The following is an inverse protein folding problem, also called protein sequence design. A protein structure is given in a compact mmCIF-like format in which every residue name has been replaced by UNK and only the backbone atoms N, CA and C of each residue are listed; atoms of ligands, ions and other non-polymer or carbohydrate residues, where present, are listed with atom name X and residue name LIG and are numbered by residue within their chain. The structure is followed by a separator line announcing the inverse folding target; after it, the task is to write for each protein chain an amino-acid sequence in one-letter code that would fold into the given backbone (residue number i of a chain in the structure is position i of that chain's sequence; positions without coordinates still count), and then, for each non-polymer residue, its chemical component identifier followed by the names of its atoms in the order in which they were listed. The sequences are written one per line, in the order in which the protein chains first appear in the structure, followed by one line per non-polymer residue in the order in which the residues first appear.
data_IF_147886390060
#
_entry.id   IF_147886390060
#
_cell.length_a   1.000
_cell.length_b   1.000
_cell.length_c   1.000
_cell.angle_alpha   90.00
_cell.angle_beta   90.00
_cell.angle_gamma   90.00
#
_symmetry.space_group_name_H-M   'P 1'
#
loop_
_entity.id
_entity.type
_entity.pdbx_description
1 polymer ?
#
# COMPACT_ATOMS: atom_id res chain seq x y z
N UNK A 1 24.49 26.40 -45.98
CA UNK A 1 24.27 24.65 -46.34
C UNK A 1 22.79 24.05 -45.22
N UNK A 2 22.17 23.81 -45.86
CA UNK A 2 20.72 23.71 -45.56
C UNK A 2 20.63 22.04 -44.44
N UNK A 3 20.15 22.18 -43.67
CA UNK A 3 19.43 20.75 -43.33
C UNK A 3 20.28 19.75 -42.29
N UNK A 4 19.81 19.27 -41.22
CA UNK A 4 19.08 18.52 -40.69
C UNK A 4 18.57 18.87 -39.03
N UNK A 5 17.18 18.94 -38.72
CA UNK A 5 17.20 19.11 -37.23
C UNK A 5 16.71 17.63 -36.62
N UNK A 6 16.58 18.28 -35.70
CA UNK A 6 17.44 16.96 -34.28
C UNK A 6 16.40 15.93 -34.03
N UNK A 7 17.13 14.70 -33.93
CA UNK A 7 16.74 13.43 -33.65
C UNK A 7 16.18 13.14 -32.10
N UNK A 8 15.35 14.66 -31.32
CA UNK A 8 15.36 14.43 -30.30
C UNK A 8 14.23 14.47 -29.85
N UNK A 9 13.08 14.43 -30.67
CA UNK A 9 11.25 14.62 -30.69
C UNK A 9 10.81 12.63 -30.55
N UNK A 10 12.13 11.60 -30.29
CA UNK A 10 11.20 10.47 -30.20
C UNK A 10 11.96 9.23 -28.31
N UNK A 11 11.78 11.00 -27.75
CA UNK A 11 11.85 10.12 -26.17
C UNK A 11 11.10 10.60 -25.85
N UNK A 12 9.60 11.25 -26.01
CA UNK A 12 8.59 11.48 -25.36
C UNK A 12 7.67 10.64 -25.04
N UNK A 13 7.52 9.35 -26.03
CA UNK A 13 6.60 8.63 -26.11
C UNK A 13 6.75 7.05 -25.13
N UNK A 14 7.49 7.42 -24.49
CA UNK A 14 7.45 6.30 -23.44
C UNK A 14 6.71 6.14 -22.30
N UNK A 15 5.32 6.78 -23.01
CA UNK A 15 4.28 6.42 -21.72
C UNK A 15 3.28 5.52 -21.50
N UNK A 16 4.15 4.60 -20.33
CA UNK A 16 3.38 3.53 -20.24
C UNK A 16 4.40 2.88 -19.03
N UNK A 17 3.80 4.00 -17.75
CA UNK A 17 4.66 3.87 -16.22
C UNK A 17 3.27 4.13 -15.65
N UNK A 18 3.17 3.21 -14.39
CA UNK A 18 2.12 3.35 -13.46
C UNK A 18 2.63 4.70 -12.82
N UNK A 19 1.79 5.33 -12.48
CA UNK A 19 1.78 6.65 -11.61
C UNK A 19 2.17 6.28 -9.87
N UNK A 20 3.52 6.99 -9.77
CA UNK A 20 3.54 7.02 -8.29
C UNK A 20 2.52 8.09 -7.41
N UNK A 21 1.84 7.21 -6.21
CA UNK A 21 0.65 8.07 -5.83
C UNK A 21 1.23 8.97 -4.81
N UNK A 22 1.00 10.20 -4.68
CA UNK A 22 1.36 11.18 -3.69
C UNK A 22 1.42 10.55 -2.28
N UNK A 23 2.41 10.72 -1.72
CA UNK A 23 2.58 10.12 -0.14
C UNK A 23 2.27 11.31 0.51
N UNK A 24 1.76 10.93 1.71
CA UNK A 24 1.20 12.17 2.23
C UNK A 24 0.70 13.72 2.01
N UNK A 25 -0.04 13.09 0.74
CA UNK A 25 -0.80 14.43 0.17
C UNK A 25 -1.97 15.06 0.99
N UNK A 26 -2.00 16.33 1.01
CA UNK A 26 -3.48 17.08 1.78
C UNK A 26 -4.43 16.41 1.17
N UNK A 27 -5.64 16.84 1.64
CA UNK A 27 -7.18 15.99 1.79
C UNK A 27 -7.30 17.77 1.00
N UNK A 28 -7.89 17.02 -0.27
CA UNK A 28 -8.45 18.06 -1.33
C UNK A 28 -9.42 17.54 -1.64
N UNK A 29 -10.70 18.46 -2.39
CA UNK A 29 -12.08 17.95 -3.02
C UNK A 29 -11.19 17.02 -3.99
N UNK A 30 -12.14 15.91 -4.52
CA UNK A 30 -12.17 14.95 -5.47
C UNK A 30 -10.60 13.78 -5.38
N UNK A 31 -10.03 13.56 -3.96
CA UNK A 31 -9.04 12.89 -3.66
C UNK A 31 -9.51 11.73 -2.14
N UNK A 32 -9.07 11.06 -2.61
CA UNK A 32 -9.22 10.35 -1.03
C UNK A 32 -7.76 9.75 -0.45
N UNK A 33 -7.84 8.77 0.37
CA UNK A 33 -6.32 8.45 0.87
C UNK A 33 -6.84 7.02 0.80
N UNK A 34 -5.33 5.90 0.77
CA UNK A 34 -5.61 4.55 1.32
C UNK A 34 -4.34 4.94 2.45
N UNK A 35 -4.51 3.74 3.34
CA UNK A 35 -3.82 3.68 4.28
C UNK A 35 -3.06 2.19 4.44
N UNK A 36 -2.02 1.97 4.56
CA UNK A 36 -0.98 1.00 4.03
C UNK A 36 0.03 0.62 4.96
N UNK A 37 0.71 0.01 5.70
CA UNK A 37 1.95 -0.38 6.24
C UNK A 37 2.08 -1.84 5.76
N UNK A 38 3.77 -1.85 5.93
CA UNK A 38 4.11 -2.97 5.46
C UNK A 38 5.22 -4.05 6.97
N UNK A 39 5.19 -5.10 7.30
CA UNK A 39 5.78 -5.49 8.19
C UNK A 39 6.40 -6.13 7.54
N UNK A 40 7.95 -7.20 7.99
CA UNK A 40 8.75 -7.51 7.24
C UNK A 40 9.35 -8.18 8.64
N UNK A 41 8.82 -9.62 8.86
CA UNK A 41 9.50 -10.44 9.95
C UNK A 41 11.28 -11.40 9.24
N UNK A 42 11.73 -11.78 9.82
CA UNK A 42 13.45 -12.35 9.89
C UNK A 42 13.38 -13.38 10.90
N UNK A 43 13.79 -14.32 10.57
CA UNK A 43 14.02 -14.81 11.91
C UNK A 43 14.74 -14.53 13.63
N UNK A 44 15.36 -13.50 13.36
CA UNK A 44 15.51 -12.39 14.58
C UNK A 44 14.52 -11.40 15.03
N UNK A 45 13.55 -11.81 14.44
CA UNK A 45 12.33 -10.86 14.41
C UNK A 45 12.00 -9.63 13.71
N UNK A 46 11.11 -8.34 13.65
CA UNK A 46 10.83 -7.41 12.89
C UNK A 46 11.90 -6.55 12.59
N UNK A 47 11.91 -6.30 10.99
CA UNK A 47 13.07 -5.40 10.78
C UNK A 47 12.33 -4.28 9.54
N UNK A 48 12.93 -3.16 10.37
CA UNK A 48 12.66 -1.63 9.41
C UNK A 48 13.40 -1.58 7.94
N UNK A 49 14.18 -2.16 7.72
CA UNK A 49 15.25 -2.00 6.40
C UNK A 49 14.64 -3.29 5.84
N UNK A 50 13.21 -3.04 5.02
CA UNK A 50 12.71 -3.61 3.73
C UNK A 50 11.90 -2.60 3.45
N UNK A 51 11.06 -3.35 2.10
CA UNK A 51 10.43 -2.52 1.19
C UNK A 51 9.60 -3.56 0.27
N UNK A 52 8.52 -3.82 0.07
CA UNK A 52 7.54 -4.47 -0.83
C UNK A 52 6.89 -3.43 -2.30
N UNK A 53 7.13 -4.09 -2.94
CA UNK A 53 6.82 -3.00 -3.86
C UNK A 53 4.84 -4.12 -4.82
N UNK A 54 3.94 -3.03 -4.37
CA UNK A 54 2.70 -3.42 -5.26
C UNK A 54 2.38 -2.32 -6.24
N UNK A 55 1.28 -2.90 -6.99
CA UNK A 55 0.11 -2.31 -7.78
C UNK A 55 -1.21 -1.94 -6.95
N UNK A 56 -1.79 -0.65 -7.22
CA UNK A 56 -3.32 -0.68 -6.91
C UNK A 56 -3.78 -0.16 -8.21
N UNK A 57 -4.22 -0.92 -9.05
CA UNK A 57 -4.51 -0.52 -10.40
C UNK A 57 -6.54 -0.67 -10.49
N UNK A 58 -7.08 0.26 -10.97
CA UNK A 58 -8.22 0.29 -11.41
C UNK A 58 -8.61 0.92 -12.87
N UNK A 59 -9.56 0.86 -13.45
CA UNK A 59 -9.83 0.69 -15.03
C UNK A 59 -9.11 2.12 -15.66
N UNK A 60 -9.41 3.09 -15.03
CA UNK A 60 -8.68 4.61 -15.04
C UNK A 60 -7.44 5.03 -14.59
N UNK A 61 -6.58 4.38 -13.17
CA UNK A 61 -5.69 4.73 -12.78
C UNK A 61 -4.84 3.56 -11.80
N UNK A 62 -3.58 3.54 -12.21
CA UNK A 62 -2.57 2.83 -11.90
C UNK A 62 -1.52 3.40 -10.98
N UNK A 63 -1.34 2.86 -9.76
CA UNK A 63 -0.52 3.60 -8.70
C UNK A 63 0.47 2.24 -8.37
N UNK A 64 1.84 2.92 -8.62
CA UNK A 64 2.95 1.59 -8.38
C UNK A 64 3.34 2.21 -6.76
N UNK A 65 3.07 1.09 -5.62
CA UNK A 65 3.07 1.44 -4.43
C UNK A 65 4.33 0.91 -3.93
N UNK A 66 5.04 1.92 -3.03
CA UNK A 66 6.06 0.95 -2.38
C UNK A 66 6.06 1.05 -1.08
N UNK A 67 5.76 0.05 -0.37
CA UNK A 67 5.10 0.00 1.25
C UNK A 67 6.11 -0.41 1.89
N UNK A 68 6.43 0.55 2.81
CA UNK A 68 8.10 0.31 3.69
C UNK A 68 7.72 -0.11 4.75
N UNK A 69 8.52 -0.92 5.86
CA UNK A 69 8.41 -1.38 6.65
C UNK A 69 8.05 -0.69 8.12
N UNK A 70 7.40 -1.18 9.11
CA UNK A 70 7.15 -0.62 9.89
C UNK A 70 6.30 1.32 9.36
N UNK A 71 6.36 1.46 8.31
CA UNK A 71 5.59 2.95 8.49
C UNK A 71 4.17 2.71 8.25
N UNK A 72 3.13 3.30 8.50
CA UNK A 72 1.91 3.18 7.85
C UNK A 72 2.37 4.78 6.85
N UNK A 73 1.84 3.85 5.47
CA UNK A 73 1.61 5.49 4.41
C UNK A 73 0.41 5.80 4.05
N UNK A 74 0.31 7.02 4.16
CA UNK A 74 -0.87 7.76 3.68
C UNK A 74 -0.70 7.77 1.97
N UNK A 75 -1.60 7.23 1.18
CA UNK A 75 -1.15 7.10 -0.22
C UNK A 75 -2.45 7.83 -0.83
N UNK A 76 -2.69 9.38 -1.14
CA UNK A 76 -3.44 10.39 -1.67
C UNK A 76 -3.68 9.59 -3.44
N UNK A 77 -4.77 9.31 -3.92
CA UNK A 77 -5.71 8.72 -4.75
C UNK A 77 -6.81 9.29 -5.18
N UNK A 78 -7.07 9.41 -6.32
CA UNK A 78 -8.36 9.21 -7.33
C UNK A 78 -9.48 8.68 -6.90
N UNK A 79 -10.34 8.67 -6.54
CA UNK A 79 -11.47 8.06 -6.47
C UNK A 79 -12.34 6.54 -7.82
N UNK A 80 -11.89 5.41 -6.91
CA UNK A 80 -12.24 4.72 -8.62
C UNK A 80 -12.33 3.04 -7.42
N UNK A 81 -12.68 2.06 -8.36
CA UNK A 81 -12.74 0.97 -8.12
C UNK A 81 -11.08 0.27 -8.26
N UNK A 82 -10.51 -0.28 -6.83
CA UNK A 82 -9.27 -0.48 -7.12
C UNK A 82 -9.01 -2.12 -6.80
N UNK A 83 -7.94 -2.31 -7.31
CA UNK A 83 -7.48 -4.31 -6.92
C UNK A 83 -6.15 -3.67 -6.49
N UNK A 84 -5.69 -4.82 -6.04
CA UNK A 84 -4.24 -5.20 -5.65
C UNK A 84 -3.58 -5.93 -6.77
N UNK A 85 -2.53 -5.57 -7.04
CA UNK A 85 -1.78 -6.29 -8.19
C UNK A 85 -0.67 -6.58 -8.22
N UNK A 86 0.10 -7.61 -8.60
CA UNK A 86 1.99 -7.34 -8.72
C UNK A 86 2.30 -6.13 -9.52
N UNK A 87 3.69 -5.82 -9.40
CA UNK A 87 4.44 -5.02 -10.58
C UNK A 87 4.26 -5.38 -11.88
N UNK A 88 4.26 -4.72 -12.65
CA UNK A 88 4.72 -4.62 -14.02
C UNK A 88 6.13 -4.52 -14.47
N UNK A 89 6.23 -4.94 -15.46
CA UNK A 89 7.46 -4.97 -16.02
C UNK A 89 7.73 -3.31 -16.69
N UNK A 90 9.28 -3.19 -17.38
CA UNK A 90 8.67 -1.62 -18.48
C UNK A 90 7.99 -1.74 -19.77
N UNK A 91 7.66 -2.88 -19.51
CA UNK A 91 6.73 -3.16 -21.17
C UNK A 91 4.77 -3.23 -20.98
N UNK A 92 5.16 -3.23 -19.49
CA UNK A 92 3.49 -2.97 -19.16
C UNK A 92 2.85 -4.13 -18.50
N UNK A 93 3.50 -5.18 -18.94
CA UNK A 93 3.00 -6.47 -18.63
C UNK A 93 3.21 -6.94 -17.26
N UNK A 94 1.71 -7.46 -16.53
CA UNK A 94 1.67 -8.57 -15.59
C UNK A 94 2.88 -8.71 -14.78
N UNK A 95 3.66 -9.14 -13.79
CA UNK A 95 4.71 -9.80 -13.17
C UNK A 95 3.94 -11.03 -12.20
N UNK A 96 4.03 -12.14 -12.40
CA UNK A 96 3.91 -13.31 -11.45
C UNK A 96 4.14 -13.33 -9.93
N UNK A 97 5.28 -12.24 -9.92
CA UNK A 97 6.12 -12.41 -8.91
C UNK A 97 6.06 -10.64 -8.16
N UNK A 98 6.02 -10.96 -7.09
CA UNK A 98 6.05 -9.49 -6.26
C UNK A 98 7.71 -9.50 -5.91
N UNK A 99 7.92 -8.15 -5.65
CA UNK A 99 9.61 -7.74 -5.39
C UNK A 99 9.68 -7.32 -4.02
N UNK A 100 10.05 -8.14 -2.44
CA UNK A 100 10.47 -7.98 -1.40
C UNK A 100 11.94 -7.65 -1.14
N UNK A 101 12.29 -6.72 -0.65
CA UNK A 101 13.81 -6.31 -0.11
C UNK A 101 13.91 -6.65 1.24
N UNK A 102 14.85 -6.76 1.53
CA UNK A 102 14.79 -7.36 3.21
C UNK A 102 16.65 -6.98 3.34
N UNK A 103 16.50 -6.18 3.91
CA UNK A 103 18.35 -6.01 4.27
C UNK A 103 19.29 -5.84 3.19
N UNK A 104 18.86 -5.17 2.39
CA UNK A 104 19.61 -5.39 0.71
C UNK A 104 19.42 -6.20 -0.02
N UNK A 105 18.78 -7.41 0.13
CA UNK A 105 18.56 -8.72 -0.65
C UNK A 105 17.22 -8.47 -1.63
N UNK A 106 17.07 -9.03 -2.99
CA UNK A 106 15.73 -8.74 -3.14
C UNK A 106 15.63 -10.15 -3.81
N UNK A 107 14.40 -10.38 -3.45
CA UNK A 107 13.55 -11.58 -3.15
C UNK A 107 12.49 -11.42 -3.91
N UNK A 108 11.98 -12.19 -5.21
CA UNK A 108 11.25 -12.51 -6.13
C UNK A 108 9.69 -13.72 -5.52
N UNK A 109 8.77 -12.97 -4.97
CA UNK A 109 7.97 -13.74 -4.39
C UNK A 109 6.60 -14.26 -5.18
N UNK A 110 6.05 -15.11 -5.29
CA UNK A 110 4.83 -15.75 -6.50
C UNK A 110 3.75 -14.43 -5.11
N UNK A 111 3.02 -13.78 -6.30
CA UNK A 111 2.23 -13.08 -6.00
C UNK A 111 1.22 -13.78 -4.93
N UNK A 112 0.51 -13.15 -3.61
CA UNK A 112 -0.21 -14.20 -3.03
C UNK A 112 -2.04 -14.09 -3.53
N UNK A 113 -2.34 -15.70 -3.87
CA UNK A 113 -3.14 -16.02 -4.61
C UNK A 113 -4.76 -15.48 -4.04
N UNK A 114 -4.51 -15.25 -2.48
CA UNK A 114 -5.59 -14.93 -1.45
C UNK A 114 -6.03 -13.32 -1.79
N UNK A 115 -4.79 -12.32 -2.09
CA UNK A 115 -4.95 -11.21 -2.30
C UNK A 115 -5.41 -10.90 -3.59
N UNK A 116 -4.99 -11.45 -4.47
CA UNK A 116 -5.85 -11.78 -6.33
C UNK A 116 -7.52 -12.02 -6.02
N UNK A 117 -7.61 -12.63 -5.23
CA UNK A 117 -9.59 -13.14 -4.64
C UNK A 117 -9.61 -12.17 -4.02
N UNK A 118 -9.39 -11.37 -3.43
CA UNK A 118 -10.26 -9.93 -2.75
C UNK A 118 -11.09 -9.09 -3.17
N UNK A 119 -12.05 -8.96 -2.86
CA UNK A 119 -12.85 -8.15 -3.45
C UNK A 119 -12.48 -6.66 -3.55
N UNK A 120 -12.62 -5.75 -4.70
CA UNK A 120 -12.12 -4.73 -5.02
C UNK A 120 -12.34 -3.62 -4.03
N UNK A 121 -11.46 -2.80 -3.90
CA UNK A 121 -11.80 -1.44 -3.53
C UNK A 121 -11.91 -0.32 -3.49
N UNK A 122 -13.15 -0.19 -2.97
CA UNK A 122 -14.34 1.02 -3.79
C UNK A 122 -13.82 2.40 -2.71
N UNK A 123 -13.31 3.24 -3.73
CA UNK A 123 -12.73 4.35 -2.95
C UNK A 123 -13.63 5.73 -3.14
N UNK A 124 -13.92 6.14 -2.23
CA UNK A 124 -14.83 7.09 -2.16
C UNK A 124 -14.46 8.25 -1.99
N UNK A 125 -14.99 9.34 -3.17
CA UNK A 125 -14.44 10.88 -2.85
C UNK A 125 -14.29 11.15 -1.21
N UNK A 126 -12.83 12.01 -1.35
CA UNK A 126 -12.95 12.23 0.60
C UNK A 126 -12.97 11.30 1.42
N UNK A 127 -12.61 10.27 1.07
CA UNK A 127 -12.74 9.35 2.50
C UNK A 127 -11.04 8.47 2.77
N UNK A 128 -11.17 8.15 3.71
CA UNK A 128 -9.91 7.38 4.41
C UNK A 128 -9.89 6.02 4.05
N UNK A 129 -9.50 4.77 4.02
CA UNK A 129 -9.50 3.22 3.49
C UNK A 129 -8.36 3.03 4.09
N UNK A 130 -8.52 2.02 4.70
CA UNK A 130 -7.48 1.24 5.35
C UNK A 130 -7.17 0.24 4.81
N UNK A 131 -5.97 -0.27 3.91
CA UNK A 131 -5.80 -1.51 3.57
C UNK A 131 -5.66 -2.95 4.11
N UNK A 132 -4.70 -2.72 5.49
CA UNK A 132 -4.39 -3.51 6.43
C UNK A 132 -2.50 -3.29 6.00
N UNK A 133 -2.05 -4.55 6.36
CA UNK A 133 -0.82 -4.61 6.63
C UNK A 133 -0.11 -5.93 5.64
N UNK A 134 0.78 -5.33 5.01
CA UNK A 134 1.54 -6.58 3.91
C UNK A 134 2.58 -7.02 4.76
N UNK A 135 2.77 -8.42 5.34
CA UNK A 135 3.54 -8.68 6.02
C UNK A 135 3.96 -9.94 5.23
N UNK A 136 5.58 -9.81 5.14
CA UNK A 136 6.66 -10.72 4.29
C UNK A 136 7.22 -11.01 5.29
N UNK A 137 7.19 -12.31 5.51
CA UNK A 137 8.14 -13.32 6.09
C UNK A 137 8.94 -13.85 5.85
N UNK A 138 10.44 -13.79 5.73
CA UNK A 138 11.38 -14.76 5.92
C UNK A 138 11.75 -15.95 6.40
N UNK A 139 11.14 -17.13 6.09
CA UNK A 139 11.36 -18.13 6.33
C UNK A 139 12.98 -19.02 6.58
N UNK A 140 12.83 -19.58 7.90
CA UNK A 140 14.18 -20.22 8.39
C UNK A 140 15.04 -21.00 7.14
N UNK A 141 16.17 -20.86 6.56
CA UNK A 141 16.88 -21.61 5.67
C UNK A 141 17.41 -22.95 5.75
N UNK A 142 16.47 -23.76 5.51
CA UNK A 142 17.12 -25.15 5.92
C UNK A 142 18.38 -25.62 4.75
N UNK A 143 19.25 -26.21 5.10
CA UNK A 143 20.22 -26.61 5.05
C UNK A 143 20.04 -27.38 3.72
N UNK A 144 20.46 -26.56 2.56
CA UNK A 144 20.45 -26.75 1.24
C UNK A 144 19.26 -26.72 0.28
N UNK A 145 19.14 -25.29 0.69
CA UNK A 145 17.30 -24.63 0.42
C UNK A 145 17.67 -23.37 0.41
N UNK A 146 16.68 -22.85 -0.58
CA UNK A 146 16.96 -21.46 -1.06
C UNK A 146 16.31 -20.46 0.26
N UNK A 147 16.30 -19.67 0.62
CA UNK A 147 15.75 -18.77 1.34
C UNK A 147 14.60 -18.13 0.75
N UNK A 148 13.35 -18.41 1.76
CA UNK A 148 11.55 -18.11 1.03
C UNK A 148 11.34 -17.43 1.85
N UNK A 149 10.51 -16.43 1.15
CA UNK A 149 9.72 -15.15 1.31
C UNK A 149 8.46 -15.91 1.45
N UNK A 150 7.53 -15.55 2.56
CA UNK A 150 5.89 -15.97 2.32
C UNK A 150 5.29 -14.47 2.31
N UNK A 151 4.36 -14.03 1.75
CA UNK A 151 3.65 -12.69 2.05
C UNK A 151 1.95 -13.14 1.98
N UNK A 152 1.60 -12.21 2.69
CA UNK A 152 -0.12 -12.04 3.13
C UNK A 152 -0.22 -10.93 3.23
N UNK A 153 -1.58 -10.46 3.53
CA UNK A 153 -2.03 -9.32 3.65
C UNK A 153 -2.76 -9.21 5.26
N UNK A 154 -2.53 -8.86 6.16
CA UNK A 154 -3.22 -9.07 7.14
C UNK A 154 -4.46 -7.62 7.32
N UNK A 155 -5.75 -8.17 6.52
CA UNK A 155 -6.44 -6.76 6.98
C UNK A 155 -7.80 -6.87 7.78
N UNK A 156 -7.34 -7.64 9.11
CA UNK A 156 -8.31 -7.56 10.61
C UNK A 156 -8.31 -6.50 10.78
N UNK A 157 -9.67 -6.20 11.07
CA UNK A 157 -9.95 -4.77 12.17
C UNK A 157 -9.24 -4.51 12.67
N UNK A 158 -8.60 -5.61 13.55
CA UNK A 158 -7.28 -5.01 14.52
C UNK A 158 -6.45 -4.46 13.79
N UNK A 159 -5.72 -5.09 12.62
CA UNK A 159 -4.63 -4.20 11.44
C UNK A 159 -5.30 -2.88 11.38
N UNK A 160 -6.12 -3.14 10.52
CA UNK A 160 -7.06 -1.47 9.78
C UNK A 160 -7.01 -0.31 10.85
N UNK A 161 -7.74 -0.99 12.10
CA UNK A 161 -7.91 0.75 13.17
C UNK A 161 -6.55 0.93 12.94
N UNK A 162 -5.57 0.06 13.78
CA UNK A 162 -4.16 0.52 13.98
C UNK A 162 -3.52 1.01 13.09
N UNK A 163 -3.93 1.17 11.87
CA UNK A 163 -3.16 1.83 10.66
C UNK A 163 -3.58 3.15 10.87
N UNK A 164 -4.87 3.94 11.07
CA UNK A 164 -5.90 4.64 11.13
C UNK A 164 -5.05 5.31 12.67
N UNK A 165 -5.52 4.56 13.77
CA UNK A 165 -4.44 5.56 15.36
C UNK A 165 -3.49 5.70 14.52
N UNK A 166 -2.51 4.99 14.09
CA UNK A 166 -0.83 5.18 13.81
C UNK A 166 -0.96 6.82 13.26
N UNK A 167 -1.69 7.02 11.99
CA UNK A 167 -2.03 8.12 11.43
C UNK A 167 -2.43 9.14 12.46
N UNK A 168 -3.36 9.13 12.91
CA UNK A 168 -3.65 10.41 14.15
C UNK A 168 -2.78 10.36 14.73
N UNK A 169 -1.95 9.32 16.07
CA UNK A 169 -1.16 9.56 16.98
C UNK A 169 0.19 10.55 16.22
N UNK A 170 0.23 10.46 14.73
CA UNK A 170 1.19 11.47 13.93
C UNK A 170 0.60 13.07 13.89
N UNK A 171 -0.63 13.17 14.14
CA UNK A 171 -0.95 14.57 14.35
C UNK A 171 0.14 15.43 15.28
N UNK A 172 0.23 14.69 15.93
CA UNK A 172 0.39 15.33 17.44
C UNK A 172 1.95 15.16 17.76
N UNK A 173 2.80 13.90 16.95
CA UNK A 173 3.81 13.57 17.53
C UNK A 173 4.83 14.44 16.79
N UNK A 174 5.59 15.24 18.02
CA UNK A 174 6.40 16.10 17.49
C UNK A 174 8.08 15.81 16.93
N UNK A 175 7.97 14.29 17.05
CA UNK A 175 9.01 13.37 16.08
C UNK A 175 8.78 13.04 14.69
N UNK A 176 7.58 13.14 14.33
CA UNK A 176 6.95 13.20 12.83
C UNK A 176 7.32 14.23 11.81
N UNK A 177 7.38 13.79 11.07
CA UNK A 177 8.41 14.86 9.60
C UNK A 177 6.78 16.02 9.30
N UNK A 178 6.97 17.26 9.10
CA UNK A 178 6.07 18.30 9.32
C UNK A 178 5.42 17.72 7.81
N UNK A 179 5.50 17.25 6.81
CA UNK A 179 4.77 16.99 5.54
C UNK A 179 3.76 16.13 6.45
N UNK A 180 4.29 14.93 6.87
CA UNK A 180 3.60 13.73 7.60
C UNK A 180 2.57 14.45 8.88
N UNK A 181 2.70 15.34 9.74
CA UNK A 181 1.48 15.82 10.36
C UNK A 181 0.64 16.65 9.45
N UNK A 182 0.82 17.63 8.57
CA UNK A 182 0.19 18.57 8.31
C UNK A 182 -0.57 17.63 7.42
N UNK A 183 0.02 16.55 6.68
CA UNK A 183 -1.07 15.53 5.58
C UNK A 183 -2.23 15.22 6.51
N UNK A 184 -1.48 14.11 7.78
CA UNK A 184 -2.06 14.00 9.16
C UNK A 184 -3.51 14.29 9.14
N UNK A 185 -3.18 15.96 9.84
CA UNK A 185 -4.27 17.12 9.88
C UNK A 185 -5.35 17.40 9.50
N UNK A 186 -4.72 17.60 7.74
CA UNK A 186 -5.59 17.48 6.62
C UNK A 186 -6.91 16.66 6.43
N UNK A 187 -5.94 15.08 7.07
CA UNK A 187 -7.41 13.94 6.85
C UNK A 187 -8.12 13.87 8.05
N UNK A 188 -8.24 14.62 9.25
CA UNK A 188 -8.65 14.45 10.46
C UNK A 188 -9.72 14.01 10.60
N UNK A 189 -10.71 14.79 9.50
CA UNK A 189 -11.94 14.01 10.26
C UNK A 189 -12.20 13.23 9.33
N UNK A 190 -11.78 12.40 8.04
CA UNK A 190 -12.00 11.19 7.20
C UNK A 190 -11.38 10.21 8.32
N UNK A 191 -10.17 10.37 8.83
CA UNK A 191 -9.46 9.57 9.48
C UNK A 191 -10.43 9.73 11.12
N UNK A 192 -11.21 9.93 11.24
CA UNK A 192 -12.22 9.67 12.57
C UNK A 192 -13.56 8.83 12.13
N UNK A 193 -13.94 9.38 10.59
CA UNK A 193 -14.62 8.37 10.37
C UNK A 193 -14.27 7.32 9.85
N UNK A 194 -13.30 6.74 9.79
CA UNK A 194 -12.62 5.70 9.13
C UNK A 194 -12.54 4.83 10.12
N UNK A 195 -12.06 5.43 11.41
CA UNK A 195 -12.07 4.30 12.73
C UNK A 195 -13.80 3.96 12.84
N UNK A 196 -14.62 4.77 13.14
CA UNK A 196 -16.19 4.70 13.74
C UNK A 196 -16.56 3.48 12.73
N UNK A 197 -16.45 3.46 11.42
CA UNK A 197 -16.70 2.54 10.32
C UNK A 197 -15.95 1.41 10.72
N UNK A 198 -14.61 1.10 10.93
CA UNK A 198 -14.00 0.03 11.70
C UNK A 198 -14.42 -0.51 12.67
N UNK A 199 -14.32 -0.21 13.85
CA UNK A 199 -14.91 -0.15 14.97
C UNK A 199 -16.28 -0.50 15.08
N UNK A 200 -17.32 -0.11 14.00
CA UNK A 200 -18.78 -0.53 14.35
C UNK A 200 -18.98 -2.09 13.15
N UNK A 201 -17.68 -2.16 12.46
CA UNK A 201 -17.85 -3.56 11.82
C UNK A 201 -17.60 -4.79 12.78
N UNK A 202 -16.33 -4.18 13.99
CA UNK A 202 -16.44 -5.64 14.30
C UNK A 202 -17.34 -5.94 15.52
N UNK A 203 -17.94 -4.90 16.21
CA UNK A 203 -19.24 -5.14 16.73
C UNK A 203 -20.61 -5.55 15.82
N UNK A 204 -20.34 -5.36 15.13
CA UNK A 204 -21.47 -6.19 13.75
C UNK A 204 -21.55 -7.67 13.59
N UNK A 205 -19.75 -8.12 13.74
CA UNK A 205 -19.88 -9.47 13.55
C UNK A 205 -19.50 -10.28 14.97
N UNK A 206 -19.65 -9.75 16.07
CA UNK A 206 -20.01 -10.44 17.57
C UNK A 206 -21.86 -10.34 18.02
N UNK A 207 -22.16 -9.87 16.99
CA UNK A 207 -23.98 -10.13 17.61
C UNK A 207 -23.95 -11.31 16.71
N UNK A 208 -23.93 -11.27 15.70
CA UNK A 208 -24.38 -12.91 14.95
C UNK A 208 -23.95 -14.10 16.02
N UNK A 209 -24.40 -14.47 17.04
CA UNK A 209 -23.93 -15.48 17.80
C UNK A 209 -25.98 -15.56 18.01
N UNK A 210 -26.76 -16.42 16.83
CA UNK A 210 -28.22 -16.89 16.78
C UNK A 210 -28.18 -17.70 18.15
N UNK A 211 -29.29 -16.82 19.11
CA UNK A 211 -29.88 -18.08 20.21
C UNK A 211 -30.25 -19.17 19.93
N UNK A 212 -29.65 -20.10 19.75
CA UNK A 212 -30.18 -21.55 20.23
C UNK A 212 -31.31 -22.27 19.05
#
# INVERSE_FOLDING_TARGET
MRRILPLILAASALSCRGTAPELYGPATLGYSAVLVRGRVIVPDGETRDAALWINLESPNERYRVRVRANETTLLRIEPDVYRLHPTRNPLGFVQANLHVKIAGRSYAVPFPRDILRKDPLEVKPTKVIALGVLEARLLPIKRGHEARVEVRLDDSNKARRHLIEDMIDRMMDAKASLEVRDAAVSWTRALEQALVLVQGEAERKATYKTPR
#
